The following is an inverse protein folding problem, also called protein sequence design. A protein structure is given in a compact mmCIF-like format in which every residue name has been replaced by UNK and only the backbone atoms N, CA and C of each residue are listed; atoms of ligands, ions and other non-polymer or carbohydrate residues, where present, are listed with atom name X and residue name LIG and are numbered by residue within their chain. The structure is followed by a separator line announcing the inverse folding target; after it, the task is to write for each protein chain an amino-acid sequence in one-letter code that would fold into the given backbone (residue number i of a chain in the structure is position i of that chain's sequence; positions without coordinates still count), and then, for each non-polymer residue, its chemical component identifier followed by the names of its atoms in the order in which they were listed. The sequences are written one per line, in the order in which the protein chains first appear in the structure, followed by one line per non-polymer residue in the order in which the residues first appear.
data_IF_662092844303
#
_entry.id   IF_662092844303
#
_cell.length_a   1.000
_cell.length_b   1.000
_cell.length_c   1.000
_cell.angle_alpha   90.00
_cell.angle_beta   90.00
_cell.angle_gamma   90.00
#
_symmetry.space_group_name_H-M   'P 1'
#
loop_
_entity.id
_entity.type
_entity.pdbx_description
1 polymer ?
#
# COMPACT_ATOMS: atom_id res chain seq x y z
N UNK A 1 29.62 -46.76 22.60
CA UNK A 1 28.54 -46.55 21.74
C UNK A 1 27.12 -46.20 22.01
N UNK A 2 26.47 -45.58 21.59
CA UNK A 2 25.27 -45.00 22.49
C UNK A 2 25.20 -44.50 23.47
N UNK A 3 24.79 -42.75 22.79
CA UNK A 3 24.54 -41.87 23.86
C UNK A 3 23.07 -40.56 23.04
N UNK A 4 21.98 -41.38 23.60
CA UNK A 4 20.68 -40.41 23.16
C UNK A 4 20.03 -40.17 24.00
N UNK A 5 20.49 -38.70 24.14
CA UNK A 5 19.51 -37.85 25.23
C UNK A 5 18.43 -37.28 24.49
N UNK A 6 17.38 -37.66 24.69
CA UNK A 6 15.89 -37.32 24.54
C UNK A 6 15.46 -35.68 25.08
N UNK A 7 15.56 -35.25 24.22
CA UNK A 7 14.99 -33.59 24.51
C UNK A 7 13.50 -33.63 24.23
N UNK A 8 13.54 -33.34 25.39
CA UNK A 8 11.94 -33.06 25.87
C UNK A 8 11.39 -31.77 24.90
N UNK A 9 10.22 -32.29 23.81
CA UNK A 9 9.79 -31.18 23.41
C UNK A 9 8.83 -30.22 24.37
N UNK A 10 9.03 -29.11 24.97
CA UNK A 10 8.32 -28.50 25.46
C UNK A 10 6.99 -28.00 24.33
N UNK A 11 5.81 -28.47 24.13
CA UNK A 11 4.74 -28.13 23.62
C UNK A 11 4.16 -26.56 23.87
N UNK A 12 4.81 -25.90 22.85
CA UNK A 12 4.29 -24.38 22.76
C UNK A 12 2.03 -24.50 22.77
N UNK A 13 2.05 -23.63 24.15
CA UNK A 13 0.34 -23.81 24.21
C UNK A 13 0.08 -22.58 23.34
N UNK A 14 -0.80 -23.04 22.12
CA UNK A 14 -1.62 -22.51 21.39
C UNK A 14 -2.27 -22.07 22.04
N UNK A 15 -2.17 -20.36 21.79
CA UNK A 15 -3.18 -19.25 22.78
C UNK A 15 -4.11 -19.29 21.98
N UNK A 16 -5.35 -19.70 22.39
CA UNK A 16 -6.76 -19.85 21.25
C UNK A 16 -7.19 -18.14 21.14
N UNK A 17 -6.93 -17.73 20.30
CA UNK A 17 -7.01 -16.33 19.83
C UNK A 17 -8.77 -16.11 19.93
N UNK A 18 -9.26 -14.96 20.06
CA UNK A 18 -10.68 -14.62 20.53
C UNK A 18 -11.27 -15.21 19.37
N UNK A 19 -12.28 -15.92 19.63
CA UNK A 19 -13.13 -17.09 19.05
C UNK A 19 -14.44 -16.22 18.14
N UNK A 20 -14.29 -16.26 17.10
CA UNK A 20 -15.84 -15.20 16.86
C UNK A 20 -17.12 -15.17 17.26
N UNK A 21 -17.04 -16.62 18.14
CA UNK A 21 -17.68 -16.96 18.95
C UNK A 21 -18.00 -15.97 20.08
N UNK A 22 -17.06 -15.35 20.69
CA UNK A 22 -17.25 -14.47 22.10
C UNK A 22 -17.63 -13.27 21.58
N UNK A 23 -18.12 -12.90 20.11
CA UNK A 23 -18.69 -12.34 19.83
C UNK A 23 -19.61 -12.15 20.28
N UNK A 24 -20.91 -10.89 20.85
CA UNK A 24 -22.28 -10.68 20.51
C UNK A 24 -22.61 -11.44 19.06
N UNK A 25 -24.09 -12.43 19.09
CA UNK A 25 -24.30 -12.87 17.81
C UNK A 25 -25.15 -12.34 16.94
N UNK A 26 -25.44 -11.09 16.90
CA UNK A 26 -25.69 -9.83 16.18
C UNK A 26 -24.30 -9.22 15.27
N UNK A 27 -23.17 -9.51 15.65
CA UNK A 27 -21.97 -8.83 14.98
C UNK A 27 -21.31 -9.98 14.41
N UNK A 28 -21.46 -11.22 14.46
CA UNK A 28 -20.74 -12.25 13.76
C UNK A 28 -21.23 -12.25 12.43
N UNK A 29 -22.15 -11.70 11.96
CA UNK A 29 -22.22 -11.37 10.21
C UNK A 29 -21.91 -10.06 9.58
N UNK A 30 -21.69 -9.72 11.06
CA UNK A 30 -21.35 -7.63 10.24
C UNK A 30 -19.57 -7.76 10.27
N UNK A 31 -18.89 -8.47 11.08
CA UNK A 31 -17.65 -8.52 11.70
C UNK A 31 -16.79 -9.29 10.68
N UNK A 32 -16.09 -9.52 10.10
CA UNK A 32 -14.93 -10.50 10.02
C UNK A 32 -13.58 -10.38 11.02
N UNK A 33 -13.50 -10.76 12.03
CA UNK A 33 -12.08 -10.84 12.69
C UNK A 33 -11.40 -12.04 12.35
N UNK A 34 -9.84 -11.51 11.63
CA UNK A 34 -8.76 -12.58 11.66
C UNK A 34 -7.65 -12.09 12.57
N UNK A 35 -7.05 -13.27 12.96
CA UNK A 35 -5.66 -13.31 14.06
C UNK A 35 -4.47 -13.34 12.51
N UNK A 36 -3.60 -12.55 12.28
CA UNK A 36 -2.34 -12.69 11.83
C UNK A 36 -1.07 -12.77 13.01
N UNK A 37 -0.47 -14.23 12.84
CA UNK A 37 0.40 -14.13 13.96
C UNK A 37 -0.15 -13.05 15.59
N UNK A 38 0.41 -11.92 15.84
CA UNK A 38 0.16 -11.78 17.30
C UNK A 38 -1.03 -10.51 16.93
N UNK A 39 -1.58 -10.41 15.59
CA UNK A 39 -1.86 -9.49 15.35
C UNK A 39 -3.57 -9.46 15.17
N UNK A 40 -4.22 -8.86 15.64
CA UNK A 40 -6.09 -9.29 15.13
C UNK A 40 -6.09 -8.08 14.06
N UNK A 41 -7.39 -8.27 13.03
CA UNK A 41 -8.09 -7.21 12.54
C UNK A 41 -9.46 -7.12 12.39
N UNK A 42 -10.02 -6.42 11.86
CA UNK A 42 -11.57 -6.44 11.99
C UNK A 42 -11.93 -5.39 10.53
N UNK A 43 -12.65 -6.49 9.57
CA UNK A 43 -13.16 -5.60 8.49
C UNK A 43 -14.37 -5.15 8.57
N UNK A 44 -15.04 -4.37 8.13
CA UNK A 44 -16.13 -3.84 8.04
C UNK A 44 -16.47 -3.53 6.46
N UNK A 45 -17.89 -3.91 6.16
CA UNK A 45 -18.63 -3.16 4.88
C UNK A 45 -19.02 -2.02 4.97
N UNK A 46 -18.75 -0.57 4.67
CA UNK A 46 -18.77 0.59 4.86
C UNK A 46 -20.55 1.18 5.04
N UNK A 47 -21.42 0.21 4.62
CA UNK A 47 -22.62 0.23 4.57
C UNK A 47 -23.55 -0.52 6.12
N UNK A 48 -22.89 -1.46 6.34
CA UNK A 48 -23.35 -2.59 7.28
C UNK A 48 -21.97 -2.14 8.52
N UNK A 49 -21.74 -0.88 8.62
CA UNK A 49 -21.05 -0.47 10.42
C UNK A 49 -21.92 -0.49 11.59
N UNK A 50 -21.48 -2.32 12.44
CA UNK A 50 -22.25 -2.52 13.52
C UNK A 50 -22.37 -0.65 14.43
N UNK A 51 -23.07 -0.42 14.47
CA UNK A 51 -23.18 1.05 15.63
C UNK A 51 -21.83 1.26 16.13
N UNK A 52 -21.38 2.63 16.24
CA UNK A 52 -19.74 2.99 17.02
C UNK A 52 -20.01 2.02 18.10
N UNK A 53 -20.59 1.94 19.23
CA UNK A 53 -20.52 0.96 20.36
C UNK A 53 -19.98 0.00 20.53
N UNK A 54 -20.32 -0.78 18.71
CA UNK A 54 -19.57 -2.30 18.67
C UNK A 54 -18.32 -2.33 18.23
N UNK A 55 -17.72 -0.83 17.14
CA UNK A 55 -16.27 -0.55 17.28
C UNK A 55 -15.74 -0.75 18.32
N UNK A 56 -15.85 0.61 18.93
CA UNK A 56 -15.29 0.72 19.94
C UNK A 56 -15.01 -0.50 21.16
N UNK A 57 -16.05 -1.46 20.92
CA UNK A 57 -16.00 -2.63 22.18
C UNK A 57 -14.75 -3.49 21.14
N UNK A 58 -14.75 -3.58 20.25
CA UNK A 58 -14.16 -4.75 18.94
C UNK A 58 -12.65 -4.13 19.21
N UNK A 59 -12.70 -2.55 19.29
CA UNK A 59 -11.34 -2.08 19.31
C UNK A 59 -10.32 -2.12 20.99
N UNK A 60 -11.67 -1.78 21.62
CA UNK A 60 -10.94 -1.78 22.78
C UNK A 60 -10.50 -3.82 23.42
N UNK A 61 -11.08 -4.38 23.09
CA UNK A 61 -10.62 -6.43 23.02
C UNK A 61 -9.28 -5.77 22.65
N UNK A 62 -9.29 -5.79 21.09
CA UNK A 62 -7.68 -5.47 20.62
C UNK A 62 -6.52 -5.39 21.03
N UNK A 63 -6.87 -3.95 21.79
CA UNK A 63 -5.83 -2.83 21.97
C UNK A 63 -5.36 -3.50 23.70
N UNK A 64 -6.79 -4.32 24.29
CA UNK A 64 -6.04 -5.27 25.37
C UNK A 64 -5.54 -6.29 25.23
N UNK A 65 -5.71 -6.98 24.20
CA UNK A 65 -4.65 -8.37 23.68
C UNK A 65 -3.54 -8.22 23.16
N UNK A 66 -3.24 -7.16 22.13
CA UNK A 66 -2.31 -6.83 21.31
C UNK A 66 -1.21 -6.00 22.56
N UNK A 67 -1.81 -5.35 23.42
CA UNK A 67 -0.73 -4.18 24.05
C UNK A 67 -0.67 -3.19 23.06
N UNK A 68 -0.81 -2.68 21.77
CA UNK A 68 -1.04 -1.93 20.78
C UNK A 68 -2.03 -0.54 21.10
N UNK A 69 -1.78 0.36 21.29
CA UNK A 69 -2.58 1.19 21.37
C UNK A 69 -3.58 1.89 20.52
N UNK A 70 -5.06 2.34 20.65
CA UNK A 70 -5.30 3.41 19.33
C UNK A 70 -5.04 4.51 19.34
N UNK A 71 -5.03 4.71 18.15
CA UNK A 71 -4.87 6.16 17.27
C UNK A 71 -5.90 7.23 17.61
N UNK A 72 -6.09 7.72 18.65
CA UNK A 72 -6.71 9.09 19.01
C UNK A 72 -5.86 10.25 18.45
N UNK A 73 -5.87 10.79 17.71
CA UNK A 73 -5.23 12.05 16.91
C UNK A 73 -5.71 12.28 15.35
N UNK A 74 -5.29 13.66 14.91
CA UNK A 74 -4.97 13.68 13.54
C UNK A 74 -3.94 13.09 12.54
N UNK A 75 -4.69 12.92 11.36
CA UNK A 75 -3.21 12.64 10.51
C UNK A 75 -3.79 13.43 9.45
N UNK A 76 -2.93 14.11 8.84
CA UNK A 76 -2.75 15.07 7.48
C UNK A 76 -1.87 14.44 6.08
N UNK A 77 -1.23 13.43 6.94
CA UNK A 77 -0.07 13.49 5.46
C UNK A 77 0.27 11.87 6.30
N UNK A 78 -0.23 11.11 5.03
CA UNK A 78 0.70 9.57 4.59
C UNK A 78 1.52 9.31 3.54
N UNK A 79 2.01 8.29 4.12
CA UNK A 79 2.80 7.31 3.01
C UNK A 79 3.36 6.33 3.40
N UNK A 80 2.87 5.48 1.57
CA UNK A 80 3.11 3.99 2.08
C UNK A 80 4.20 4.13 2.40
N UNK A 81 4.38 2.55 2.89
CA UNK A 81 5.82 1.83 3.63
C UNK A 81 6.62 1.83 2.28
N UNK A 82 5.61 1.22 1.28
CA UNK A 82 6.59 0.90 0.24
C UNK A 82 7.78 1.99 -0.50
N UNK A 83 7.36 3.27 0.07
CA UNK A 83 7.70 4.61 -0.98
C UNK A 83 8.88 5.00 0.48
N UNK A 84 8.41 4.71 1.25
CA UNK A 84 9.71 5.28 2.68
C UNK A 84 10.96 3.59 3.46
N UNK A 85 11.81 4.48 3.43
CA UNK A 85 12.79 3.20 3.89
C UNK A 85 12.95 2.86 5.17
N UNK A 86 12.03 3.17 6.15
CA UNK A 86 11.78 2.78 7.59
C UNK A 86 10.71 3.07 7.72
N UNK A 87 10.20 2.30 8.60
CA UNK A 87 8.45 2.55 9.55
C UNK A 87 8.67 3.65 10.74
N UNK A 88 9.72 3.11 11.20
CA UNK A 88 10.24 3.89 12.79
C UNK A 88 10.78 5.41 12.81
N UNK A 89 10.88 6.41 11.38
CA UNK A 89 11.21 7.05 11.41
C UNK A 89 10.06 8.01 10.49
N UNK A 90 9.85 8.78 10.63
CA UNK A 90 8.89 9.88 10.41
C UNK A 90 9.41 10.52 8.91
N UNK A 91 9.20 10.15 7.43
CA UNK A 91 9.82 11.11 6.14
C UNK A 91 9.82 12.32 6.35
N UNK A 92 8.61 12.75 6.82
CA UNK A 92 8.78 14.48 6.76
C UNK A 92 9.43 15.11 8.11
N UNK A 93 9.11 15.00 9.38
CA UNK A 93 9.81 15.63 10.58
C UNK A 93 11.41 14.79 11.45
N UNK A 94 11.21 13.78 10.59
CA UNK A 94 12.23 12.67 11.39
C UNK A 94 12.50 12.18 12.63
N UNK A 95 11.10 12.42 13.47
CA UNK A 95 10.67 12.14 14.82
C UNK A 95 10.20 10.59 14.66
N UNK A 96 10.60 9.90 15.55
CA UNK A 96 9.97 8.66 15.94
C UNK A 96 8.81 8.42 15.42
N UNK A 97 8.05 7.22 15.14
CA UNK A 97 7.31 6.69 14.86
C UNK A 97 6.68 5.71 15.62
N UNK A 98 5.54 5.58 16.02
CA UNK A 98 4.78 4.28 16.91
C UNK A 98 3.71 3.60 16.31
N UNK A 99 3.49 2.48 16.50
CA UNK A 99 2.53 1.32 15.77
C UNK A 99 1.46 1.75 16.73
N UNK A 100 0.03 1.98 16.02
CA UNK A 100 -1.26 1.88 16.44
C UNK A 100 -2.13 1.30 16.09
N UNK A 101 -2.97 1.07 16.27
CA UNK A 101 -4.67 0.24 15.75
C UNK A 101 -5.16 2.01 14.92
N UNK A 102 -5.76 2.06 14.02
CA UNK A 102 -6.79 2.64 13.15
C UNK A 102 -7.42 2.06 12.27
N UNK A 103 -8.36 2.90 11.94
CA UNK A 103 -9.49 2.29 11.26
C UNK A 103 -8.97 2.74 9.40
N UNK A 104 -8.54 2.08 8.60
CA UNK A 104 -8.06 2.47 7.29
C UNK A 104 -8.74 2.14 6.47
N UNK A 105 -9.39 3.24 5.72
CA UNK A 105 -10.07 3.08 4.54
C UNK A 105 -9.80 2.63 3.33
N UNK A 106 -9.89 1.59 2.38
CA UNK A 106 -9.34 1.12 1.60
C UNK A 106 -10.22 1.19 0.13
N UNK A 107 -10.14 1.45 -1.66
CA UNK A 107 -10.27 0.84 -2.57
C UNK A 107 -10.70 -0.54 -2.63
N UNK A 108 -11.59 -1.19 -3.51
CA UNK A 108 -11.60 -2.83 -3.51
C UNK A 108 -12.04 -2.72 -5.13
N UNK A 109 -11.82 -3.33 -5.68
CA UNK A 109 -11.68 -3.44 -7.76
C UNK A 109 -13.46 -3.84 -7.71
N UNK A 110 -14.51 -2.72 -8.45
CA UNK A 110 -15.47 -3.42 -8.58
C UNK A 110 -16.55 -3.57 -7.78
N UNK A 111 -16.26 -2.60 -6.18
CA UNK A 111 -17.06 -2.44 -5.16
C UNK A 111 -17.02 -1.12 -4.47
N UNK A 112 -17.65 -1.13 -3.29
CA UNK A 112 -17.27 0.23 -2.72
C UNK A 112 -16.29 0.04 -1.94
N UNK A 113 -15.64 1.54 -1.16
CA UNK A 113 -14.91 1.34 -0.34
C UNK A 113 -15.05 0.57 0.89
N UNK A 114 -13.74 0.00 1.75
CA UNK A 114 -14.34 -0.65 3.09
C UNK A 114 -13.22 -0.13 3.92
N UNK A 115 -13.57 -0.93 5.40
CA UNK A 115 -12.89 -0.42 6.60
C UNK A 115 -11.88 -1.48 6.96
N UNK A 116 -11.23 -1.11 7.13
CA UNK A 116 -9.93 -2.12 8.18
C UNK A 116 -9.23 -1.69 9.55
N UNK A 117 -9.80 -2.25 10.51
CA UNK A 117 -9.13 -2.05 11.78
C UNK A 117 -8.08 -2.59 12.09
N UNK A 118 -6.81 -2.27 11.91
CA UNK A 118 -5.43 -2.87 11.78
C UNK A 118 -4.85 -2.40 12.78
N UNK A 119 -3.06 -2.90 12.84
CA UNK A 119 -2.49 -2.44 13.42
C UNK A 119 -1.05 -1.70 12.51
N UNK A 120 -1.68 -1.71 10.85
CA UNK A 120 -0.99 -1.23 9.76
C UNK A 120 -0.60 0.46 9.83
N UNK A 121 -1.11 0.84 10.90
CA UNK A 121 -0.26 2.58 10.60
C UNK A 121 1.03 2.63 11.94
N UNK A 122 2.32 3.22 11.62
CA UNK A 122 3.16 4.14 12.36
C UNK A 122 3.13 5.57 12.71
N UNK A 123 2.48 6.33 13.40
CA UNK A 123 2.34 7.32 13.80
C UNK A 123 3.31 8.14 14.14
N UNK A 124 3.71 8.96 13.78
CA UNK A 124 4.45 10.07 14.23
C UNK A 124 4.25 10.81 15.05
N UNK A 125 5.14 10.87 16.73
CA UNK A 125 5.27 11.44 18.04
C UNK A 125 5.04 13.06 17.66
N UNK A 126 5.46 13.81 16.62
CA UNK A 126 5.48 14.83 16.54
C UNK A 126 4.58 15.86 15.52
N UNK A 127 4.04 15.06 14.65
CA UNK A 127 2.99 15.79 13.93
C UNK A 127 2.17 14.63 13.23
N UNK A 128 1.10 15.47 12.19
CA UNK A 128 -0.05 14.78 12.00
C UNK A 128 0.31 13.79 10.67
N UNK A 129 1.42 13.10 10.93
CA UNK A 129 1.88 12.20 9.56
C UNK A 129 2.00 10.52 9.98
N UNK A 130 1.33 9.60 9.15
CA UNK A 130 1.20 8.31 9.35
C UNK A 130 2.11 7.80 8.39
N UNK A 131 2.62 6.37 8.69
CA UNK A 131 3.42 5.61 7.48
C UNK A 131 2.46 4.05 7.20
N UNK A 132 1.72 4.07 6.43
CA UNK A 132 0.76 2.64 6.23
C UNK A 132 1.45 1.87 5.81
N UNK A 133 1.45 0.65 6.32
CA UNK A 133 1.79 -0.96 5.77
C UNK A 133 0.65 -1.40 4.82
N UNK A 134 0.39 -1.03 3.60
CA UNK A 134 -0.52 -1.47 2.58
C UNK A 134 -0.63 -2.63 2.39
N UNK A 135 0.91 -3.40 2.94
CA UNK A 135 0.89 -4.80 2.37
C UNK A 135 0.50 -5.61 3.56
N UNK A 136 0.05 -5.08 4.70
CA UNK A 136 -0.72 -5.46 5.68
C UNK A 136 -1.93 -5.62 5.61
N UNK A 137 -2.37 -4.59 5.12
CA UNK A 137 -3.82 -4.32 4.72
C UNK A 137 -4.54 -4.92 3.44
N UNK A 138 -3.43 -5.11 2.28
CA UNK A 138 -4.25 -6.14 1.57
C UNK A 138 -3.83 -7.99 1.78
N UNK A 139 -3.01 -7.81 2.17
CA UNK A 139 -3.33 -9.49 3.27
C UNK A 139 -4.11 -9.83 3.70
N UNK A 140 -5.34 -8.60 4.38
CA UNK A 140 -6.52 -8.57 5.26
C UNK A 140 -8.02 -8.52 4.02
N UNK A 141 -7.88 -8.02 2.98
CA UNK A 141 -8.59 -8.25 2.17
C UNK A 141 -9.42 -9.30 1.51
N UNK A 142 -10.88 -9.64 1.95
CA UNK A 142 -11.35 -11.01 1.86
C UNK A 142 -11.88 -11.15 0.35
N UNK A 143 -12.16 -13.00 -0.06
CA UNK A 143 -12.77 -13.15 -1.27
C UNK A 143 -13.36 -12.52 -2.36
N UNK A 144 -12.43 -13.13 -3.43
CA UNK A 144 -12.79 -12.05 -4.52
C UNK A 144 -12.26 -10.83 -5.05
N UNK A 145 -12.46 -9.87 -4.10
CA UNK A 145 -12.35 -8.29 -3.76
C UNK A 145 -10.80 -8.30 -4.15
N UNK A 146 -10.34 -7.57 -5.03
CA UNK A 146 -8.92 -6.89 -5.46
C UNK A 146 -8.72 -5.43 -4.67
N UNK A 147 -7.11 -5.84 -3.72
CA UNK A 147 -7.20 -4.51 -3.56
C UNK A 147 -6.91 -3.34 -4.06
N UNK A 148 -7.13 -2.10 -4.15
CA UNK A 148 -6.98 -1.26 -5.41
C UNK A 148 -6.05 0.04 -4.24
N UNK A 149 -5.69 0.01 -3.37
CA UNK A 149 -5.37 1.00 -2.43
C UNK A 149 -5.80 1.86 -1.15
N UNK A 150 -5.03 2.19 -0.25
CA UNK A 150 -6.16 2.93 1.12
C UNK A 150 -6.11 4.36 0.21
N UNK A 151 -7.18 4.84 1.07
CA UNK A 151 -8.21 6.07 0.12
C UNK A 151 -8.01 7.16 1.79
N UNK A 152 -8.09 6.72 2.62
CA UNK A 152 -7.87 7.31 4.20
C UNK A 152 -8.12 6.54 5.31
N UNK A 153 -7.91 7.43 6.16
CA UNK A 153 -8.28 7.26 7.25
C UNK A 153 -9.71 7.60 7.95
N UNK A 154 -10.12 6.65 8.82
CA UNK A 154 -11.62 7.10 9.47
C UNK A 154 -10.93 7.22 10.72
N UNK A 155 -11.06 7.95 11.47
CA UNK A 155 -10.54 8.18 12.73
C UNK A 155 -11.51 8.66 13.29
N UNK A 156 -11.75 8.61 14.63
CA UNK A 156 -13.24 9.14 15.88
C UNK A 156 -12.33 9.73 16.59
N UNK A 157 -13.23 10.63 16.82
CA UNK A 157 -14.49 11.77 16.94
C UNK A 157 -14.62 11.80 14.93
N UNK A 158 -13.68 12.37 14.84
CA UNK A 158 -13.85 13.18 13.20
C UNK A 158 -14.61 12.55 12.22
N UNK A 159 -14.27 11.21 12.22
CA UNK A 159 -14.55 10.29 11.07
C UNK A 159 -13.73 10.31 9.82
N UNK A 160 -14.42 10.35 8.46
CA UNK A 160 -13.26 10.09 7.32
C UNK A 160 -12.63 11.18 7.19
N UNK A 161 -11.09 11.30 7.48
CA UNK A 161 -10.19 12.22 7.02
C UNK A 161 -9.66 12.06 5.54
N UNK A 162 -9.68 13.03 4.96
CA UNK A 162 -9.14 13.23 3.26
C UNK A 162 -7.97 14.00 3.77
N UNK A 163 -6.65 12.94 3.22
CA UNK A 163 -5.49 13.55 3.14
C UNK A 163 -5.00 14.42 2.56
N UNK A 164 -4.54 15.97 3.11
CA UNK A 164 -3.48 16.73 2.88
C UNK A 164 -2.17 16.43 1.55
N UNK A 165 -1.53 15.57 2.23
CA UNK A 165 -0.18 14.96 1.29
C UNK A 165 -0.60 12.76 1.47
N UNK A 166 -0.12 12.54 0.13
CA UNK A 166 -0.45 11.48 -0.28
C UNK A 166 1.66 10.99 -0.64
N UNK A 167 2.54 10.18 0.16
CA UNK A 167 3.55 10.02 -0.47
C UNK A 167 4.73 11.43 -0.69
N UNK A 168 3.89 12.41 0.08
CA UNK A 168 4.58 13.94 0.34
C UNK A 168 4.52 14.57 -0.89
N UNK A 169 3.49 14.33 -1.82
CA UNK A 169 2.81 15.22 -3.03
C UNK A 169 1.12 15.61 -2.43
N UNK A 170 1.10 16.32 -3.03
CA UNK A 170 -0.67 16.45 -3.33
C UNK A 170 -1.33 15.08 -3.62
N UNK A 171 -2.45 14.96 -3.74
CA UNK A 171 -3.10 13.29 -3.66
C UNK A 171 -4.17 13.97 -4.78
N UNK A 172 -4.34 13.19 -5.69
CA UNK A 172 -5.18 12.71 -6.54
C UNK A 172 -6.22 11.71 -6.21
N UNK A 173 -7.34 11.52 -6.07
CA UNK A 173 -8.31 10.88 -5.63
C UNK A 173 -8.61 10.17 -6.98
N UNK A 174 -8.82 8.96 -7.46
CA UNK A 174 -9.57 8.41 -8.48
C UNK A 174 -10.97 8.51 -8.44
N UNK A 175 -11.57 8.80 -8.89
CA UNK A 175 -12.97 8.09 -8.80
C UNK A 175 -13.79 7.09 -10.10
N UNK A 176 -14.48 6.19 -9.74
CA UNK A 176 -15.09 5.91 -10.36
C UNK A 176 -16.35 6.34 -11.18
N UNK A 177 -17.16 5.68 -12.51
CA UNK A 177 -18.16 6.11 -13.08
C UNK A 177 -19.24 6.59 -12.22
N UNK A 178 -19.48 5.61 -10.72
CA UNK A 178 -20.41 6.37 -9.85
C UNK A 178 -20.32 7.21 -9.00
N UNK A 179 -18.64 7.73 -9.23
CA UNK A 179 -18.29 8.94 -8.28
C UNK A 179 -18.06 8.26 -6.97
N UNK A 180 -17.48 7.23 -6.81
CA UNK A 180 -17.07 6.63 -5.75
C UNK A 180 -15.67 6.47 -5.98
N UNK A 181 -14.97 6.38 -4.28
CA UNK A 181 -13.47 6.74 -4.57
C UNK A 181 -12.92 5.17 -4.75
N UNK A 182 -12.30 5.21 -5.88
CA UNK A 182 -11.26 3.66 -6.46
C UNK A 182 -10.18 3.66 -5.60
N UNK A 183 -9.52 4.99 -5.60
CA UNK A 183 -8.07 5.05 -5.10
C UNK A 183 -7.54 6.18 -4.95
N UNK A 184 -6.06 6.44 -4.65
CA UNK A 184 -5.46 7.65 -4.51
C UNK A 184 -4.18 7.44 -5.33
N UNK A 185 -3.65 8.26 -5.90
CA UNK A 185 -2.63 8.64 -6.45
C UNK A 185 -1.84 9.73 -6.61
N UNK A 186 -0.53 10.31 -6.55
CA UNK A 186 0.38 11.29 -6.78
C UNK A 186 0.63 11.68 -7.91
N UNK A 187 0.63 13.19 -8.15
CA UNK A 187 0.85 13.55 -10.22
C UNK A 187 2.23 12.32 -10.46
N UNK A 188 3.16 12.07 -9.77
CA UNK A 188 4.51 11.35 -10.28
C UNK A 188 4.11 9.54 -10.46
N UNK A 189 3.56 9.06 -9.35
CA UNK A 189 2.83 7.49 -9.49
C UNK A 189 1.70 7.38 -10.84
N UNK A 190 0.79 8.57 -11.41
CA UNK A 190 0.08 8.37 -12.66
C UNK A 190 0.91 8.17 -13.85
N UNK A 191 2.50 9.22 -13.39
CA UNK A 191 3.03 9.05 -14.74
C UNK A 191 3.85 7.88 -15.00
N UNK A 192 4.02 7.20 -13.57
CA UNK A 192 4.64 5.84 -13.62
C UNK A 192 3.70 4.64 -14.48
N UNK A 193 2.31 4.60 -13.59
CA UNK A 193 1.34 4.18 -14.09
C UNK A 193 1.06 4.46 -15.65
N UNK A 194 0.52 5.47 -16.17
CA UNK A 194 0.03 6.10 -17.20
C UNK A 194 1.41 6.13 -18.33
N UNK A 195 2.87 5.31 -18.18
CA UNK A 195 3.75 4.99 -19.05
C UNK A 195 3.85 4.32 -19.94
N UNK A 196 2.82 3.15 -19.37
CA UNK A 196 1.91 1.62 -20.30
C UNK A 196 1.25 2.18 -21.48
N UNK A 197 0.58 3.13 -21.36
CA UNK A 197 -0.46 3.47 -22.05
C UNK A 197 -0.68 4.93 -22.69
N UNK A 198 0.45 5.66 -22.77
CA UNK A 198 1.14 6.96 -23.70
C UNK A 198 1.44 6.12 -24.91
N UNK A 199 1.29 6.55 -25.99
CA UNK A 199 2.69 6.12 -27.12
C UNK A 199 3.54 7.17 -27.23
N UNK A 200 5.16 6.71 -26.92
CA UNK A 200 6.10 7.63 -26.83
C UNK A 200 5.75 8.90 -28.23
N UNK A 201 4.88 9.47 -28.74
CA UNK A 201 4.69 10.23 -29.74
C UNK A 201 5.36 11.82 -28.46
N UNK A 202 6.78 11.63 -28.54
CA UNK A 202 7.41 12.79 -28.72
C UNK A 202 8.83 12.56 -28.30
N UNK A 203 9.29 11.29 -28.85
CA UNK A 203 11.00 10.76 -28.18
C UNK A 203 11.74 12.20 -29.23
N UNK A 204 12.00 13.20 -28.93
CA UNK A 204 12.61 14.18 -29.23
C UNK A 204 13.83 14.02 -27.69
N UNK A 205 14.70 12.72 -27.28
CA UNK A 205 15.83 12.54 -26.83
C UNK A 205 16.88 12.04 -28.07
N UNK A 206 17.57 13.16 -28.32
CA UNK A 206 18.68 12.91 -28.89
C UNK A 206 19.52 11.96 -28.56
N UNK A 207 19.76 10.60 -28.62
CA UNK A 207 20.58 9.81 -28.52
C UNK A 207 21.50 10.05 -29.11
N UNK A 208 22.77 10.59 -28.60
CA UNK A 208 23.89 10.86 -29.04
C UNK A 208 24.53 9.50 -29.61
N UNK A 209 24.71 9.60 -30.90
CA UNK A 209 24.38 8.69 -31.64
C UNK A 209 25.81 7.63 -31.13
N UNK A 210 25.72 6.43 -30.57
CA UNK A 210 26.76 6.07 -29.92
C UNK A 210 28.34 5.81 -30.66
N UNK A 211 29.68 6.61 -30.49
CA UNK A 211 30.47 7.15 -31.56
C UNK A 211 30.95 5.61 -32.15
N UNK A 212 30.70 4.36 -31.69
CA UNK A 212 31.35 3.03 -31.97
C UNK A 212 30.11 2.63 -33.87
N UNK A 213 29.23 3.03 -33.87
CA UNK A 213 28.05 3.01 -34.44
C UNK A 213 28.63 4.18 -35.65
N UNK A 214 28.96 4.90 -35.21
CA UNK A 214 29.40 6.52 -36.36
C UNK A 214 29.91 6.03 -36.86
N UNK A 215 31.23 5.37 -36.54
CA UNK A 215 32.89 4.81 -37.09
C UNK A 215 32.20 3.82 -37.96
N UNK A 216 31.31 2.82 -37.94
CA UNK A 216 31.22 1.71 -38.92
C UNK A 216 30.69 2.04 -39.60
N UNK A 217 28.93 2.63 -39.99
CA UNK A 217 28.62 3.51 -41.22
C UNK A 217 29.17 4.67 -42.17
N UNK A 218 30.44 5.27 -41.26
CA UNK A 218 31.22 5.82 -42.19
C UNK A 218 32.21 4.35 -43.29
N UNK A 219 32.52 3.48 -42.70
CA UNK A 219 33.33 2.56 -43.63
C UNK A 219 32.10 2.03 -44.60
N UNK A 220 31.13 1.62 -44.16
CA UNK A 220 29.93 1.27 -45.10
C UNK A 220 29.60 2.20 -46.54
N UNK A 221 29.48 3.35 -45.86
CA UNK A 221 29.24 4.49 -46.94
C UNK A 221 30.36 4.80 -47.68
N UNK A 222 31.55 4.70 -47.09
CA UNK A 222 32.40 5.11 -48.16
C UNK A 222 32.49 3.97 -49.80
N UNK A 223 33.02 2.55 -48.75
CA UNK A 223 32.90 1.56 -49.85
C UNK A 223 31.95 1.77 -51.10
N UNK A 224 30.83 1.79 -50.16
CA UNK A 224 28.80 2.07 -51.30
C UNK A 224 29.36 2.96 -52.53
N UNK A 225 30.47 4.12 -51.75
CA UNK A 225 30.45 5.01 -52.93
C UNK A 225 31.41 4.79 -53.80
N UNK A 226 32.73 4.05 -53.34
CA UNK A 226 33.77 3.97 -54.40
C UNK A 226 33.53 2.50 -55.32
N UNK A 227 32.13 1.59 -54.80
CA UNK A 227 31.45 0.63 -55.64
C UNK A 227 30.58 1.46 -56.97
N UNK A 228 30.29 2.82 -56.65
CA UNK A 228 29.08 3.38 -56.98
C UNK A 228 30.29 4.35 -58.32
N UNK A 229 31.28 4.43 -58.02
CA UNK A 229 31.59 5.42 -58.79
C UNK A 229 32.43 4.20 -59.85
N UNK A 230 33.05 3.28 -59.62
CA UNK A 230 33.54 2.22 -59.95
C UNK A 230 32.57 1.63 -61.67
N UNK A 231 31.34 1.22 -61.30
CA UNK A 231 30.39 1.20 -61.94
C UNK A 231 29.67 2.09 -62.99
N UNK A 232 30.07 3.37 -62.23
CA UNK A 232 30.05 4.66 -63.54
C UNK A 232 31.25 4.45 -64.21
N UNK A 233 32.23 4.29 -64.14
CA UNK A 233 33.38 4.20 -65.19
C UNK A 233 33.64 2.94 -66.10
N UNK A 234 32.79 1.99 -65.85
CA UNK A 234 32.50 1.06 -66.93
C UNK A 234 31.04 0.76 -67.46
N UNK A 235 30.62 1.89 -67.67
CA UNK A 235 30.00 2.60 -68.72
C UNK A 235 30.78 3.28 -69.43
#
# INVERSE_FOLDING_TARGET
MSWFGKKKKTAAKQEEHPSQKDLPEELRDKIQLRAKGEHLNAIWDGDKLGGKEVQEAVIREFSAESGIPFFEGEVEHAYSLNKVRTSGICPRCKAKTEQKYSSFVYAVQGGPARVNTSPAGYFCTNCPTVIIDENHIRNSVLGGYVYNGIVGLDIEPKGFNILKTWNGSEPIYLLGEDQEIIGIVTKDEMKEDMGFYLPEESGRRSSLPNPKKKKQNRKKNRSARASRKANQRRK
#
